data_IF_901580150673
#
_entry.id   IF_901580150673
#
_cell.length_a   1.000
_cell.length_b   1.000
_cell.length_c   1.000
_cell.angle_alpha   90.00
_cell.angle_beta   90.00
_cell.angle_gamma   90.00
#
_symmetry.space_group_name_H-M   'P 1'
#
loop_
_entity.id
_entity.type
_entity.pdbx_description
1 polymer ?
#
# COMPACT_ATOMS: atom_id res chain seq x y z
N UNK A 1 25.35 -7.62 -15.85
CA UNK A 1 24.24 -6.53 -16.00
C UNK A 1 23.60 -6.23 -14.48
N UNK A 2 22.39 -5.64 -14.57
CA UNK A 2 22.20 -5.08 -13.45
C UNK A 2 21.27 -6.27 -12.57
N UNK A 3 20.59 -7.24 -13.12
CA UNK A 3 20.22 -8.47 -12.46
C UNK A 3 21.04 -9.07 -11.93
N UNK A 4 22.53 -9.37 -12.40
CA UNK A 4 24.05 -10.21 -12.05
C UNK A 4 23.96 -9.40 -10.74
N UNK A 5 24.38 -8.22 -10.86
CA UNK A 5 24.66 -7.30 -9.61
C UNK A 5 23.89 -7.07 -8.53
N UNK A 6 22.58 -7.32 -9.02
CA UNK A 6 21.40 -7.55 -7.74
C UNK A 6 21.61 -8.81 -7.04
N UNK A 7 21.60 -9.81 -7.98
CA UNK A 7 21.96 -11.40 -7.27
C UNK A 7 22.76 -11.35 -6.62
N UNK A 8 24.28 -11.00 -6.97
CA UNK A 8 25.34 -10.68 -5.91
C UNK A 8 25.06 -10.14 -4.51
N UNK A 9 24.13 -8.75 -4.86
CA UNK A 9 24.15 -8.01 -3.59
C UNK A 9 22.86 -8.90 -2.54
N UNK A 10 21.78 -9.43 -3.27
CA UNK A 10 20.84 -10.71 -2.28
C UNK A 10 22.02 -11.78 -1.67
N UNK A 11 23.06 -11.72 -1.79
CA UNK A 11 24.02 -12.77 -0.91
C UNK A 11 25.25 -12.57 -0.41
N UNK A 12 24.79 -11.13 -0.74
CA UNK A 12 26.03 -10.35 -0.10
C UNK A 12 27.70 -10.21 -0.42
N UNK A 13 27.52 -10.46 -1.26
CA UNK A 13 28.38 -10.21 -2.13
C UNK A 13 29.02 -8.36 -3.00
N UNK A 14 29.99 -8.20 -1.96
CA UNK A 14 30.43 -6.82 -2.17
C UNK A 14 30.42 -6.59 -3.56
N UNK A 15 31.18 -7.66 -4.87
CA UNK A 15 32.09 -7.20 -5.60
C UNK A 15 30.85 -6.36 -6.26
N UNK A 16 29.50 -6.43 -6.15
CA UNK A 16 28.46 -5.47 -6.44
C UNK A 16 28.31 -4.11 -6.65
N UNK A 17 29.59 -3.22 -5.48
CA UNK A 17 29.06 -2.02 -5.08
C UNK A 17 29.67 -1.21 -5.85
N UNK A 18 30.75 -1.31 -6.89
CA UNK A 18 31.34 -0.40 -7.56
C UNK A 18 30.15 -0.57 -8.90
N UNK A 19 29.39 -0.90 -9.55
CA UNK A 19 28.40 -1.54 -10.73
C UNK A 19 27.40 -0.34 -9.40
N UNK A 20 26.86 -0.32 -8.80
CA UNK A 20 25.85 -0.37 -7.50
C UNK A 20 26.25 1.57 -7.17
N UNK A 21 27.54 1.88 -6.93
CA UNK A 21 28.33 3.49 -7.13
C UNK A 21 28.14 4.13 -8.23
N UNK A 22 28.51 3.45 -9.07
CA UNK A 22 28.30 4.25 -10.32
C UNK A 22 27.42 4.95 -10.47
N UNK A 23 26.13 4.10 -10.66
CA UNK A 23 24.50 4.31 -10.77
C UNK A 23 24.05 5.04 -9.99
N UNK A 24 24.76 5.13 -8.79
CA UNK A 24 24.06 6.46 -7.20
C UNK A 24 24.08 7.73 -8.23
N UNK A 25 23.53 8.57 -8.05
CA UNK A 25 23.22 9.70 -7.77
C UNK A 25 23.14 10.53 -6.65
N UNK A 26 23.64 11.64 -6.27
CA UNK A 26 23.23 12.72 -5.06
C UNK A 26 22.53 13.51 -4.58
N UNK A 27 21.66 13.15 -6.06
CA UNK A 27 20.26 14.31 -5.40
C UNK A 27 19.01 13.87 -6.33
N UNK A 28 17.97 13.50 -5.77
CA UNK A 28 16.23 13.20 -6.74
C UNK A 28 16.32 14.28 -7.56
N UNK A 29 16.59 15.38 -7.67
CA UNK A 29 16.39 16.51 -8.60
C UNK A 29 16.63 15.81 -10.55
N UNK A 30 17.39 15.09 -10.14
CA UNK A 30 17.73 14.45 -11.87
C UNK A 30 17.16 13.29 -12.14
N UNK A 31 15.54 12.84 -11.35
CA UNK A 31 14.93 11.57 -11.39
C UNK A 31 13.55 12.37 -12.02
N UNK A 32 13.33 11.40 -13.16
CA UNK A 32 11.83 11.44 -13.89
C UNK A 32 11.12 11.78 -12.48
N UNK A 33 9.92 12.74 -12.91
CA UNK A 33 8.56 13.05 -12.08
C UNK A 33 8.08 11.91 -12.02
N UNK A 34 8.12 10.84 -11.97
CA UNK A 34 7.29 9.20 -12.45
C UNK A 34 7.95 8.56 -11.90
N UNK A 35 9.27 8.74 -11.23
CA UNK A 35 10.20 7.19 -10.94
C UNK A 35 9.68 6.81 -9.56
N UNK A 36 9.37 5.68 -9.30
CA UNK A 36 9.13 5.39 -7.94
C UNK A 36 10.44 5.13 -6.84
N UNK A 37 10.38 5.58 -5.69
CA UNK A 37 10.95 5.75 -4.84
C UNK A 37 10.86 4.87 -4.07
N UNK A 38 11.79 4.03 -3.37
CA UNK A 38 12.08 3.37 -2.22
C UNK A 38 13.11 3.96 -1.41
N UNK A 39 11.86 3.57 -0.69
CA UNK A 39 12.61 4.30 0.81
C UNK A 39 13.14 3.05 2.05
N UNK A 40 13.70 3.19 3.09
CA UNK A 40 14.08 2.69 4.22
C UNK A 40 12.94 2.69 5.13
N UNK A 41 12.35 3.71 5.42
CA UNK A 41 11.41 3.72 6.15
C UNK A 41 10.35 5.17 5.78
N UNK A 42 8.75 4.59 6.62
CA UNK A 42 7.70 5.35 5.87
C UNK A 42 7.58 6.57 6.34
N UNK A 43 8.83 7.04 6.90
CA UNK A 43 8.67 8.63 7.53
C UNK A 43 8.94 9.60 6.17
N UNK A 44 10.11 8.43 5.25
CA UNK A 44 10.80 9.66 3.96
C UNK A 44 9.65 9.44 3.17
N UNK A 45 9.17 8.03 2.75
CA UNK A 45 8.19 8.00 1.70
C UNK A 45 7.27 8.63 1.98
N UNK A 46 6.39 8.99 3.25
CA UNK A 46 5.53 10.24 3.48
C UNK A 46 6.27 11.67 2.94
N UNK A 47 7.02 11.81 3.49
CA UNK A 47 7.80 13.32 2.98
C UNK A 47 7.93 13.58 1.79
N UNK A 48 8.11 12.61 0.57
CA UNK A 48 8.01 12.67 -0.61
C UNK A 48 6.52 12.72 -1.04
N UNK A 49 6.01 11.79 -0.61
CA UNK A 49 4.88 11.62 -1.18
C UNK A 49 4.04 13.60 -1.15
N UNK A 50 4.21 13.56 -0.10
CA UNK A 50 3.45 15.08 0.64
C UNK A 50 4.24 16.39 -0.79
N UNK A 51 5.62 16.15 0.04
CA UNK A 51 6.27 17.31 -1.29
C UNK A 51 5.58 17.53 -2.58
N UNK A 52 5.15 15.83 -3.39
CA UNK A 52 4.83 15.80 -4.49
C UNK A 52 3.52 16.47 -4.77
N UNK A 53 2.54 15.83 -4.08
CA UNK A 53 1.01 16.32 -3.74
C UNK A 53 1.18 18.07 -3.52
N UNK A 54 1.38 17.95 -2.41
CA UNK A 54 1.53 19.79 -2.01
C UNK A 54 2.13 20.44 -3.76
N UNK A 55 3.09 19.66 -4.57
CA UNK A 55 3.73 20.68 -5.54
C UNK A 55 2.44 20.78 -6.62
N UNK A 56 1.36 20.06 -6.50
CA UNK A 56 0.00 19.76 -7.84
C UNK A 56 -0.77 20.83 -7.41
N UNK A 57 -0.89 21.56 -8.56
CA UNK A 57 -2.14 22.83 -8.41
C UNK A 57 -3.18 21.86 -8.97
N UNK A 58 -4.50 21.78 -7.91
CA UNK A 58 -5.17 20.57 -7.66
C UNK A 58 -6.13 20.73 -6.05
N UNK A 59 -7.08 20.98 -6.29
CA UNK A 59 -7.85 20.85 -4.86
C UNK A 59 -7.66 19.79 -4.33
N UNK A 60 -7.53 19.41 -3.26
CA UNK A 60 -6.97 18.41 -2.35
C UNK A 60 -8.07 17.25 -1.54
N UNK A 61 -8.13 16.49 -1.72
CA UNK A 61 -9.33 15.76 -0.42
C UNK A 61 -8.61 14.80 0.20
N UNK A 62 -9.15 15.20 1.61
CA UNK A 62 -8.50 14.78 2.37
C UNK A 62 -9.54 13.20 2.83
N UNK A 63 -8.70 11.79 3.40
CA UNK A 63 -9.56 10.53 3.36
C UNK A 63 -9.39 9.96 4.83
N UNK A 64 -9.92 10.38 6.30
CA UNK A 64 -9.82 9.96 7.00
C UNK A 64 -10.35 8.43 7.18
N UNK A 65 -8.97 7.43 7.63
CA UNK A 65 -9.82 5.99 7.90
C UNK A 65 -10.80 6.25 9.29
N UNK A 66 -11.91 5.32 8.64
CA UNK A 66 -13.18 4.36 9.67
C UNK A 66 -12.35 3.66 10.32
N UNK A 67 -12.14 3.37 11.87
CA UNK A 67 -11.69 2.32 12.81
C UNK A 67 -12.96 1.65 13.27
N UNK A 68 -13.17 0.42 13.39
CA UNK A 68 -14.50 -0.22 14.72
C UNK A 68 -13.91 -1.03 15.16
N UNK A 69 -14.34 -1.63 16.72
CA UNK A 69 -13.83 -2.18 17.31
C UNK A 69 -11.94 -2.28 17.61
N UNK A 70 -11.66 -3.26 18.04
CA UNK A 70 -10.24 -3.66 18.28
C UNK A 70 -9.35 -3.86 16.95
N UNK A 71 -8.45 -2.61 16.73
CA UNK A 71 -7.22 -2.45 15.43
C UNK A 71 -6.07 -1.73 15.70
N UNK A 72 -5.49 -2.70 16.24
CA UNK A 72 -3.57 -2.47 15.99
C UNK A 72 -3.04 -1.31 15.06
N UNK A 73 -2.22 -1.01 15.36
CA UNK A 73 -1.41 -0.18 14.54
C UNK A 73 -1.13 -1.02 13.34
N UNK A 74 -0.26 -2.14 14.04
CA UNK A 74 -0.05 -3.41 12.99
C UNK A 74 -1.14 -3.77 11.94
N UNK A 75 -2.49 -3.55 12.15
CA UNK A 75 -3.65 -4.06 11.30
C UNK A 75 -3.71 -2.72 10.40
N UNK A 76 -3.43 -1.79 10.40
CA UNK A 76 -3.65 -0.94 9.45
C UNK A 76 -3.37 -1.47 8.52
N UNK A 77 -4.15 -1.18 7.20
CA UNK A 77 -3.65 -2.27 5.74
C UNK A 77 -3.25 -0.38 4.88
N UNK A 78 -3.77 0.48 5.45
CA UNK A 78 -3.33 1.67 4.42
C UNK A 78 -3.16 3.02 5.80
N UNK A 79 -2.56 4.14 5.48
CA UNK A 79 -2.48 5.26 6.25
C UNK A 79 -3.88 5.28 6.56
N UNK A 80 -3.76 6.20 8.46
CA UNK A 80 -5.24 6.04 8.41
C UNK A 80 -5.66 8.10 8.05
N UNK A 81 -4.99 8.59 7.72
CA UNK A 81 -5.14 10.08 6.47
C UNK A 81 -4.03 9.92 5.36
N UNK A 82 -5.13 9.77 4.29
CA UNK A 82 -4.44 10.15 2.50
C UNK A 82 -5.17 11.73 2.04
N UNK A 83 -4.17 12.20 1.68
CA UNK A 83 -3.92 12.90 0.95
C UNK A 83 -4.32 12.84 -0.54
N UNK A 84 -5.25 13.08 -1.55
CA UNK A 84 -4.69 13.31 -2.66
C UNK A 84 -5.50 14.41 -3.48
N UNK A 85 -4.80 14.41 -4.78
CA UNK A 85 -6.11 15.19 -5.49
C UNK A 85 -5.32 15.09 -7.19
N UNK A 86 -6.12 15.54 -8.04
CA UNK A 86 -5.82 15.32 -9.58
C UNK A 86 -4.41 15.04 -9.94
N UNK A 87 -3.95 14.03 -10.67
CA UNK A 87 -2.40 14.55 -10.67
C UNK A 87 -1.54 13.44 -10.13
N UNK A 88 -2.05 13.01 -8.69
CA UNK A 88 -1.47 11.99 -7.65
C UNK A 88 -0.73 11.14 -8.41
N UNK A 89 0.17 10.49 -8.30
CA UNK A 89 0.29 9.11 -8.21
C UNK A 89 0.02 8.06 -6.92
N UNK A 90 -0.67 7.34 -7.16
CA UNK A 90 -1.15 6.20 -6.56
C UNK A 90 -0.96 4.60 -6.63
N UNK A 91 -0.57 4.08 -6.02
CA UNK A 91 -0.65 2.70 -6.00
C UNK A 91 -1.51 2.04 -5.01
N UNK A 92 -2.66 0.88 -5.93
CA UNK A 92 -3.22 0.10 -4.77
C UNK A 92 -2.81 -0.87 -3.99
N UNK A 93 -3.64 -1.05 -2.45
CA UNK A 93 -2.80 -1.60 -1.61
C UNK A 93 -4.21 -2.93 -1.76
N UNK A 94 -4.82 -3.33 -2.31
CA UNK A 94 -6.26 -4.17 -2.97
C UNK A 94 -6.06 -4.75 -3.91
N UNK A 95 -6.75 -6.15 -4.30
CA UNK A 95 -6.41 -6.79 -5.19
C UNK A 95 -8.29 -6.54 -6.09
N UNK A 96 -8.26 -5.96 -6.95
CA UNK A 96 -9.75 -6.09 -7.92
C UNK A 96 -9.75 -6.45 -9.22
N UNK A 97 -9.77 -7.98 -9.32
CA UNK A 97 -9.12 -8.08 -10.96
C UNK A 97 -10.48 -7.89 -11.80
N UNK A 98 -11.80 -8.12 -11.03
CA UNK A 98 -12.66 -7.86 -11.65
C UNK A 98 -12.74 -5.98 -12.70
N UNK A 99 -11.89 -5.73 -11.94
CA UNK A 99 -11.82 -3.60 -11.99
C UNK A 99 -10.45 -3.67 -12.86
N UNK A 100 -9.78 -4.85 -13.22
CA UNK A 100 -8.25 -4.70 -13.79
C UNK A 100 -7.13 -4.00 -13.06
N UNK A 101 -7.30 -4.30 -11.56
CA UNK A 101 -5.82 -3.90 -10.79
C UNK A 101 -5.87 -4.77 -9.82
N UNK A 102 -4.55 -4.91 -9.67
CA UNK A 102 -3.84 -5.72 -8.20
C UNK A 102 -3.50 -4.90 -7.33
N UNK A 103 -3.32 -5.64 -6.36
CA UNK A 103 -1.94 -4.97 -4.92
C UNK A 103 -0.75 -4.30 -5.69
N UNK A 104 -0.46 -2.95 -5.87
CA UNK A 104 0.64 -3.14 -6.20
C UNK A 104 0.89 -2.17 -7.59
N UNK A 105 -0.44 -2.66 -8.38
CA UNK A 105 -1.24 -1.56 -9.07
C UNK A 105 -1.03 0.09 -9.26
N UNK A 106 0.39 0.39 -10.28
CA UNK A 106 -0.15 2.08 -9.79
C UNK A 106 -0.46 2.69 -11.02
N UNK A 107 -0.95 3.83 -11.20
CA UNK A 107 -1.69 4.88 -11.48
C UNK A 107 -2.04 6.14 -11.28
N UNK A 108 -2.80 6.86 -12.05
CA UNK A 108 -2.54 8.50 -11.74
C UNK A 108 -4.18 8.99 -11.43
N UNK A 109 -4.48 9.57 -10.34
CA UNK A 109 -5.46 10.10 -9.92
C UNK A 109 -6.03 10.78 -10.74
N UNK A 110 -7.08 10.77 -11.60
CA UNK A 110 -7.84 11.39 -12.38
C UNK A 110 -8.95 12.47 -12.14
N UNK A 111 -9.75 12.05 -11.00
CA UNK A 111 -10.35 12.93 -9.69
C UNK A 111 -10.97 12.47 -8.62
N UNK A 112 -10.87 13.05 -7.58
CA UNK A 112 -11.23 12.52 -6.21
C UNK A 112 -12.47 13.66 -5.68
N UNK A 113 -13.18 12.49 -4.83
CA UNK A 113 -14.27 13.29 -4.23
C UNK A 113 -13.79 12.84 -2.70
N UNK A 114 -15.37 13.46 -1.85
CA UNK A 114 -15.00 12.95 -0.41
C UNK A 114 -15.52 11.39 -0.08
N UNK A 115 -15.98 10.64 -1.03
CA UNK A 115 -16.48 9.12 -0.72
C UNK A 115 -15.39 8.36 -1.46
N UNK A 116 -14.85 8.81 -3.11
CA UNK A 116 -14.01 8.27 -3.80
C UNK A 116 -12.90 8.64 -4.58
N UNK A 117 -12.29 7.80 -5.00
CA UNK A 117 -11.10 8.43 -5.87
C UNK A 117 -11.18 7.62 -7.25
N UNK A 118 -11.06 8.39 -8.50
CA UNK A 118 -11.02 7.61 -9.71
C UNK A 118 -9.37 8.03 -10.38
N UNK A 119 -9.34 6.17 -10.48
CA UNK A 119 -7.67 6.21 -11.22
C UNK A 119 -7.97 6.06 -12.22
N UNK A 120 -6.80 6.55 -12.84
CA UNK A 120 -6.15 5.62 -14.32
C UNK A 120 -5.25 4.89 -14.24
N UNK A 121 -4.96 3.48 -13.65
CA UNK A 121 -4.20 2.30 -14.14
C UNK A 121 -3.18 2.35 -14.95
N UNK A 122 -1.94 2.40 -14.93
CA UNK A 122 -0.87 2.59 -16.12
C UNK A 122 -1.44 1.10 -17.12
N UNK A 123 -1.30 1.05 -18.13
CA UNK A 123 -1.61 0.47 -19.44
C UNK A 123 -3.06 0.00 -19.49
N UNK A 124 -3.71 0.64 -18.33
CA UNK A 124 -5.57 0.31 -18.60
C UNK A 124 -5.91 1.59 -19.53
N UNK A 125 -6.91 1.05 -20.38
CA UNK A 125 -7.86 2.02 -21.30
C UNK A 125 -8.68 2.62 -20.38
N UNK A 126 -9.04 2.31 -19.70
CA UNK A 126 -10.54 3.05 -18.66
C UNK A 126 -10.17 3.52 -17.65
N UNK A 127 -10.56 4.15 -16.58
CA UNK A 127 -10.68 4.89 -15.84
C UNK A 127 -11.83 3.78 -14.23
N UNK A 128 -10.78 3.67 -13.42
CA UNK A 128 -11.63 3.01 -11.88
C UNK A 128 -11.90 4.00 -11.32
N UNK A 129 -13.28 3.77 -11.13
CA UNK A 129 -13.64 4.50 -9.61
C UNK A 129 -13.52 3.30 -8.31
N UNK A 130 -12.61 4.01 -7.48
CA UNK A 130 -12.08 3.75 -6.20
C UNK A 130 -13.01 3.71 -4.88
N UNK A 131 -13.68 3.19 -3.77
CA UNK A 131 -14.49 3.39 -3.32
C UNK A 131 -13.66 3.14 -2.02
N UNK A 132 -14.14 3.35 -0.71
CA UNK A 132 -13.51 2.78 0.24
C UNK A 132 -13.74 1.44 0.56
N UNK A 133 -12.88 0.92 1.19
CA UNK A 133 -12.60 -0.51 1.15
C UNK A 133 -12.01 -0.66 2.57
N UNK A 134 -13.09 -2.10 3.28
CA UNK A 134 -13.25 -2.24 4.50
C UNK A 134 -12.35 -4.02 4.99
N UNK A 135 -11.67 -3.33 5.56
CA UNK A 135 -10.78 -4.75 5.90
C UNK A 135 -10.97 -5.25 7.28
N UNK A 136 -11.72 -6.87 7.23
CA UNK A 136 -11.92 -7.30 8.49
C UNK A 136 -10.50 -7.60 9.01
N UNK A 137 -10.59 -7.55 10.67
CA UNK A 137 -9.46 -7.99 11.35
C UNK A 137 -9.87 -8.99 12.25
N UNK A 138 -9.16 -10.26 11.66
CA UNK A 138 -9.64 -11.32 12.46
C UNK A 138 -8.33 -11.56 13.59
N UNK A 139 -9.34 -12.39 14.51
CA UNK A 139 -8.35 -12.56 15.94
C UNK A 139 -8.68 -14.24 16.10
N UNK A 140 -7.66 -15.01 16.17
CA UNK A 140 -7.93 -16.77 16.29
C UNK A 140 -7.31 -16.83 17.51
N UNK A 141 -8.54 -17.74 17.90
CA UNK A 141 -8.01 -18.07 19.68
C UNK A 141 -7.95 -19.30 19.58
N UNK A 142 -6.93 -20.19 20.35
CA UNK A 142 -7.29 -21.81 20.70
C UNK A 142 -8.18 -21.52 22.06
N UNK A 143 -9.22 -22.40 21.93
CA UNK A 143 -10.22 -23.66 22.33
C UNK A 143 -10.29 -24.71 22.40
N UNK A 144 -11.10 -24.73 23.81
CA UNK A 144 -10.90 -26.88 23.86
C UNK A 144 -11.76 -26.94 23.98
N UNK A 145 -12.35 -27.95 23.18
CA UNK A 145 -13.78 -28.52 23.05
C UNK A 145 -14.09 -29.81 23.15
N UNK A 146 -15.47 -30.30 23.58
CA UNK A 146 -15.40 -31.60 23.84
C UNK A 146 -15.45 -32.17 22.39
N UNK A 147 -14.89 -33.08 21.91
CA UNK A 147 -15.40 -34.04 20.83
C UNK A 147 -16.56 -34.56 21.36
N UNK A 148 -17.41 -35.91 20.33
CA UNK A 148 -18.43 -36.12 20.31
C UNK A 148 -18.55 -37.74 21.58
N UNK A 149 -17.23 -38.04 21.36
CA UNK A 149 -16.45 -39.04 22.67
C UNK A 149 -16.67 -38.50 24.07
N UNK A 150 -16.73 -36.77 23.86
CA UNK A 150 -16.41 -36.31 25.46
C UNK A 150 -14.60 -36.07 25.42
N UNK A 151 -13.98 -36.38 24.88
CA UNK A 151 -12.38 -36.05 25.09
C UNK A 151 -12.17 -34.37 24.57
N UNK A 152 -11.39 -33.79 25.08
CA UNK A 152 -10.84 -32.76 24.87
C UNK A 152 -10.23 -32.42 23.78
N UNK A 153 -11.09 -31.59 22.86
CA UNK A 153 -9.68 -31.44 21.42
C UNK A 153 -9.65 -29.69 21.37
N UNK A 154 -8.27 -29.47 20.84
CA UNK A 154 -7.73 -28.08 20.50
C UNK A 154 -8.42 -27.86 19.46
N UNK A 155 -9.50 -26.60 19.16
CA UNK A 155 -9.81 -25.91 18.15
C UNK A 155 -9.33 -24.43 18.28
N UNK A 156 -9.40 -23.95 17.01
CA UNK A 156 -9.25 -22.62 16.42
C UNK A 156 -9.99 -21.69 16.05
N UNK A 157 -10.70 -21.20 17.18
CA UNK A 157 -11.86 -19.73 16.54
C UNK A 157 -11.26 -18.89 16.05
N UNK A 158 -11.79 -18.28 14.69
CA UNK A 158 -11.40 -16.78 14.24
C UNK A 158 -13.01 -16.16 14.61
N UNK A 159 -12.63 -14.68 14.71
CA UNK A 159 -13.47 -13.75 14.77
C UNK A 159 -13.06 -12.45 14.36
N UNK A 160 -14.35 -11.77 14.05
CA UNK A 160 -13.99 -10.56 13.38
C UNK A 160 -13.33 -9.77 14.80
N UNK A 161 -13.02 -8.87 14.82
CA UNK A 161 -12.50 -8.08 16.61
C UNK A 161 -12.59 -6.72 15.72
N UNK A 162 -12.36 -6.23 14.46
CA UNK A 162 -12.80 -4.88 14.14
C UNK A 162 -12.28 -4.77 13.03
N UNK A 163 -12.99 -3.41 12.74
CA UNK A 163 -12.38 -2.91 11.32
C UNK A 163 -11.99 -1.80 10.67
N UNK A 164 -11.38 -2.03 9.63
CA UNK A 164 -10.32 -0.86 8.97
C UNK A 164 -11.15 -0.28 7.74
N UNK A 165 -11.80 0.75 7.40
CA UNK A 165 -11.84 1.27 6.60
C UNK A 165 -11.61 2.96 5.96
N UNK A 166 -10.84 2.49 4.44
CA UNK A 166 -9.99 3.57 4.06
C UNK A 166 -10.56 3.41 2.67
N UNK A 167 -9.51 4.36 1.92
CA UNK A 167 -9.52 4.20 0.40
C UNK A 167 -7.68 3.49 0.26
N UNK A 168 -8.22 2.41 -0.55
CA UNK A 168 -7.28 1.58 -0.71
C UNK A 168 -5.86 1.76 -1.74
#
# INVERSE_FOLDING_TARGET
>A
DFIDNLNRARVGDASCLDYFNAHSRSSRAYLPKDTLVLCANNRIADSINRENVDALDAPKVEFTAAVTGMVNSGDKMAPERIVLCRGARVMSLVNSPQEGYVNGTQGTVTDASADAVTVKFDGADEKVRIERHRWEINKSEAVVEMDEEGRPVNRVKTAVVGTYTQIP
#
